data_IF_673110886590
#
_entry.id   IF_673110886590
#
_cell.length_a   1.000
_cell.length_b   1.000
_cell.length_c   1.000
_cell.angle_alpha   90.00
_cell.angle_beta   90.00
_cell.angle_gamma   90.00
#
_symmetry.space_group_name_H-M   'P 1'
#
loop_
_entity.id
_entity.type
_entity.pdbx_description
1 polymer ?
#
# COMPACT_ATOMS: atom_id res chain seq x y z
N UNK A 1 32.81 -17.36 16.78
CA UNK A 1 31.07 -16.77 17.01
C UNK A 1 30.92 -15.28 16.28
N UNK A 2 31.67 -14.78 16.91
CA UNK A 2 31.29 -13.67 16.70
C UNK A 2 31.68 -12.63 14.97
N UNK A 3 32.54 -13.48 14.72
CA UNK A 3 32.81 -13.57 12.98
C UNK A 3 32.06 -13.87 12.05
N UNK A 4 31.26 -15.22 12.06
CA UNK A 4 30.68 -16.14 12.05
C UNK A 4 28.66 -15.43 11.72
N UNK A 5 28.85 -15.00 13.13
CA UNK A 5 27.23 -14.04 13.61
C UNK A 5 27.19 -12.82 12.01
N UNK A 6 28.08 -12.21 12.36
CA UNK A 6 28.15 -10.85 11.04
C UNK A 6 28.03 -11.61 9.91
N UNK A 7 28.75 -12.25 9.12
CA UNK A 7 28.75 -13.11 8.29
C UNK A 7 27.52 -13.40 7.52
N UNK A 8 26.71 -14.47 9.02
CA UNK A 8 25.58 -14.59 9.05
C UNK A 8 24.54 -13.06 8.72
N UNK A 9 24.87 -12.36 9.26
CA UNK A 9 24.05 -11.40 9.56
C UNK A 9 24.07 -10.59 7.61
N UNK A 10 25.02 -10.66 6.72
CA UNK A 10 24.94 -9.78 5.88
C UNK A 10 25.24 -10.71 5.15
N UNK A 11 25.07 -11.79 5.09
CA UNK A 11 24.24 -13.37 4.17
C UNK A 11 23.00 -13.30 4.08
N UNK A 12 22.21 -13.05 5.12
CA UNK A 12 20.90 -12.79 5.34
C UNK A 12 20.21 -11.57 5.20
N UNK A 13 20.79 -10.04 5.22
CA UNK A 13 20.70 -8.95 4.24
C UNK A 13 20.38 -9.22 2.83
N UNK A 14 21.85 -9.98 1.85
CA UNK A 14 21.81 -10.21 0.83
C UNK A 14 20.55 -10.77 0.37
N UNK A 15 20.33 -12.04 0.99
CA UNK A 15 19.04 -13.08 0.79
C UNK A 15 18.12 -12.38 0.71
N UNK A 16 17.85 -11.46 1.69
CA UNK A 16 16.37 -11.12 2.05
C UNK A 16 16.08 -9.56 1.08
N UNK A 17 17.27 -9.02 0.61
CA UNK A 17 17.38 -8.46 -0.44
C UNK A 17 16.89 -8.87 -1.40
N UNK A 18 17.82 -10.37 -2.18
CA UNK A 18 17.29 -10.22 -3.43
C UNK A 18 15.89 -11.04 -3.38
N UNK A 19 15.16 -11.73 -2.34
CA UNK A 19 13.72 -11.87 -2.22
C UNK A 19 13.16 -10.85 -2.53
N UNK A 20 12.98 -9.53 -2.00
CA UNK A 20 12.81 -8.16 -2.09
C UNK A 20 12.73 -7.68 -3.90
N UNK A 21 14.19 -7.70 -4.11
CA UNK A 21 14.10 -7.76 -5.96
C UNK A 21 13.59 -8.49 -6.57
N UNK A 22 13.43 -9.87 -6.50
CA UNK A 22 13.23 -10.79 -7.37
C UNK A 22 11.74 -10.61 -8.15
N UNK A 23 10.81 -10.79 -6.23
CA UNK A 23 9.30 -10.87 -6.62
C UNK A 23 8.76 -9.56 -6.36
N UNK A 24 8.76 -8.58 -5.27
CA UNK A 24 8.03 -7.58 -5.13
C UNK A 24 8.81 -5.85 -5.94
N UNK A 25 9.87 -6.48 -6.12
CA UNK A 25 10.03 -4.94 -6.91
C UNK A 25 9.70 -4.91 -8.32
N UNK A 26 9.82 -6.22 -9.09
CA UNK A 26 8.73 -6.18 -10.47
C UNK A 26 7.64 -5.72 -10.47
N UNK A 27 6.82 -6.64 -9.66
CA UNK A 27 4.88 -6.69 -9.63
C UNK A 27 4.39 -5.77 -8.99
N UNK A 28 5.15 -4.78 -8.12
CA UNK A 28 4.64 -3.85 -7.11
C UNK A 28 5.09 -2.61 -7.03
N UNK A 29 6.77 -1.91 -7.02
CA UNK A 29 7.40 -1.11 -6.79
C UNK A 29 7.56 -0.99 -8.28
N UNK A 30 7.70 -1.25 -9.15
CA UNK A 30 8.00 -0.75 -10.53
C UNK A 30 6.45 0.07 -11.46
N UNK A 31 5.50 -0.56 -11.05
CA UNK A 31 4.23 -0.19 -11.07
C UNK A 31 3.54 0.47 -10.66
N UNK A 32 3.97 0.60 -9.03
CA UNK A 32 4.06 1.75 -8.09
C UNK A 32 4.55 3.33 -7.86
N UNK A 33 5.61 3.48 -9.07
CA UNK A 33 5.95 4.56 -9.46
C UNK A 33 5.66 5.11 -10.69
N UNK A 34 5.54 4.25 -11.65
CA UNK A 34 4.44 4.38 -12.33
C UNK A 34 3.30 5.26 -12.56
N UNK A 35 2.63 4.65 -11.41
CA UNK A 35 1.24 5.00 -10.92
C UNK A 35 1.34 6.53 -10.23
N UNK A 36 2.69 6.74 -9.26
CA UNK A 36 2.44 7.81 -8.68
C UNK A 36 3.55 9.00 -9.88
N UNK A 37 3.94 9.04 -10.69
CA UNK A 37 4.24 9.67 -11.52
C UNK A 37 3.11 10.00 -12.64
N UNK A 38 2.69 8.78 -13.34
CA UNK A 38 1.01 9.17 -13.52
C UNK A 38 0.61 10.22 -12.98
N UNK A 39 -0.28 9.98 -11.68
CA UNK A 39 -0.80 11.00 -10.54
C UNK A 39 -0.33 12.01 -10.70
N UNK A 40 1.03 12.38 -10.80
CA UNK A 40 2.14 13.87 -10.55
C UNK A 40 1.36 14.53 -12.05
N UNK A 41 1.36 13.78 -12.91
CA UNK A 41 1.04 14.37 -14.14
C UNK A 41 -0.67 15.04 -14.37
N UNK A 42 -1.29 13.99 -14.23
CA UNK A 42 -2.30 13.65 -14.15
C UNK A 42 -3.57 14.35 -13.30
N UNK A 43 -3.37 14.37 -12.06
CA UNK A 43 -4.31 14.95 -10.59
C UNK A 43 -4.29 16.44 -10.81
N UNK A 44 -5.24 16.70 -11.16
CA UNK A 44 -5.09 18.25 -11.34
C UNK A 44 -4.94 18.97 -10.11
N UNK A 45 -3.77 19.65 -9.75
CA UNK A 45 -3.71 20.22 -8.76
C UNK A 45 -4.76 20.91 -7.72
N UNK A 46 -5.31 21.73 -8.70
CA UNK A 46 -6.78 22.54 -8.05
C UNK A 46 -7.91 21.33 -7.24
N UNK A 47 -7.63 19.91 -7.82
CA UNK A 47 -8.56 19.00 -7.00
C UNK A 47 -7.13 18.94 -5.50
N UNK A 48 -6.62 18.19 -5.44
CA UNK A 48 -5.36 18.40 -4.82
C UNK A 48 -6.02 19.70 -3.24
N UNK A 49 -5.43 20.49 -4.09
CA UNK A 49 -5.73 21.62 -3.26
C UNK A 49 -7.27 22.22 -2.58
N UNK A 50 -8.56 21.67 -3.57
CA UNK A 50 -9.49 21.67 -3.16
C UNK A 50 -10.12 20.94 -1.97
N UNK A 51 -9.12 19.46 -1.64
CA UNK A 51 -9.63 18.40 -0.72
C UNK A 51 -8.82 18.08 -0.27
N UNK A 52 -7.72 18.15 0.14
CA UNK A 52 -6.45 18.02 0.46
C UNK A 52 -5.17 19.32 0.78
N UNK A 53 -6.04 20.00 0.43
CA UNK A 53 -5.23 21.44 0.51
C UNK A 53 -5.13 22.14 2.12
N UNK A 54 -4.04 23.47 2.48
CA UNK A 54 -3.96 23.53 3.80
C UNK A 54 -5.51 24.81 3.84
N UNK A 55 -5.58 24.94 3.25
CA UNK A 55 -6.85 26.09 3.34
C UNK A 55 -7.99 25.57 2.88
N UNK A 56 -8.19 23.96 2.91
CA UNK A 56 -9.23 23.44 2.88
C UNK A 56 -9.85 23.43 4.21
N UNK A 57 -11.08 23.12 4.09
CA UNK A 57 -12.12 23.05 5.47
C UNK A 57 -11.68 21.75 5.89
N UNK A 58 -11.23 21.79 7.73
CA UNK A 58 -10.62 20.65 7.94
C UNK A 58 -11.63 18.97 7.95
N UNK A 59 -12.80 19.63 8.35
CA UNK A 59 -14.12 18.45 8.41
C UNK A 59 -14.18 17.61 7.15
N UNK A 60 -13.60 18.28 5.89
CA UNK A 60 -13.78 17.41 4.51
C UNK A 60 -12.37 16.59 4.23
N UNK A 61 -11.31 17.89 4.55
CA UNK A 61 -9.89 17.01 4.14
C UNK A 61 -9.47 16.09 5.23
N UNK A 62 -9.65 15.90 6.09
CA UNK A 62 -9.10 14.60 6.94
C UNK A 62 -10.14 13.65 6.50
N UNK A 63 -11.34 13.43 6.54
CA UNK A 63 -12.37 12.11 6.62
C UNK A 63 -11.84 12.07 4.88
N UNK A 64 -11.55 12.81 3.78
CA UNK A 64 -11.28 12.60 2.38
C UNK A 64 -9.73 11.92 2.50
N UNK A 65 -9.05 12.27 3.09
CA UNK A 65 -7.67 11.83 3.37
C UNK A 65 -7.69 10.16 3.51
N UNK A 66 -8.29 9.97 5.01
CA UNK A 66 -8.57 9.31 5.64
C UNK A 66 -9.48 7.58 4.83
N UNK A 67 -10.11 8.15 4.22
CA UNK A 67 -11.81 7.32 3.26
C UNK A 67 -10.72 6.97 1.59
N UNK A 68 -9.88 8.04 1.61
CA UNK A 68 -8.65 8.13 0.48
C UNK A 68 -8.02 6.68 0.73
N UNK A 69 -7.32 6.49 1.77
CA UNK A 69 -6.28 5.41 1.73
C UNK A 69 -6.74 3.48 2.32
N UNK A 70 -8.12 3.63 2.62
CA UNK A 70 -8.94 2.71 2.78
C UNK A 70 -9.42 1.62 1.04
N UNK A 71 -9.78 2.97 0.27
CA UNK A 71 -9.69 2.77 -1.11
C UNK A 71 -8.77 2.39 -2.06
N UNK A 72 -8.01 2.98 -1.65
CA UNK A 72 -6.54 2.57 -2.30
C UNK A 72 -5.69 1.47 -1.61
N UNK A 73 -5.67 0.35 -2.11
CA UNK A 73 -5.34 -1.32 -1.59
C UNK A 73 -3.67 -1.41 -1.62
N UNK A 74 -2.97 -0.70 -1.40
CA UNK A 74 -1.53 -0.35 -1.79
C UNK A 74 -0.97 -0.18 -0.69
N UNK A 75 0.40 -0.84 -0.81
CA UNK A 75 1.00 -1.07 0.34
C UNK A 75 2.25 -0.29 0.84
N UNK A 76 3.07 -0.24 2.05
CA UNK A 76 3.62 0.63 2.36
C UNK A 76 4.59 1.02 1.29
N UNK A 77 5.28 0.51 -0.04
CA UNK A 77 5.92 0.77 -0.62
C UNK A 77 5.73 1.66 -1.50
N UNK A 78 4.03 1.54 -2.03
CA UNK A 78 3.29 2.28 -3.03
C UNK A 78 2.68 3.77 -2.33
N UNK A 79 2.47 3.27 -1.23
CA UNK A 79 1.63 5.08 -0.33
C UNK A 79 2.83 5.66 -0.11
N UNK A 80 4.20 5.66 -0.23
CA UNK A 80 5.30 6.45 -0.14
C UNK A 80 5.18 7.33 -1.08
N UNK A 81 5.43 7.04 -2.48
CA UNK A 81 5.65 7.57 -3.72
C UNK A 81 4.16 8.54 -3.92
N UNK A 82 3.34 7.78 -3.76
CA UNK A 82 1.60 8.42 -3.64
C UNK A 82 1.53 9.77 -2.60
N UNK A 83 2.29 9.62 -1.47
CA UNK A 83 2.25 10.82 -0.54
C UNK A 83 3.39 11.90 -1.00
N UNK A 84 4.47 11.69 -1.35
CA UNK A 84 5.30 12.55 -1.93
C UNK A 84 4.53 13.23 -3.29
N UNK A 85 3.85 12.35 -4.02
CA UNK A 85 2.64 13.29 -5.13
C UNK A 85 2.25 14.28 -4.41
N UNK A 86 1.32 13.85 -3.77
CA UNK A 86 0.36 15.11 -3.19
C UNK A 86 0.90 15.49 -2.69
N UNK A 87 2.06 15.31 -0.96
CA UNK A 87 2.46 16.97 -1.23
C UNK A 87 3.37 17.80 -2.34
N UNK A 88 4.03 17.43 -2.82
CA UNK A 88 4.72 18.06 -3.89
C UNK A 88 3.33 18.93 -4.90
N UNK A 89 2.33 18.89 -5.17
CA UNK A 89 0.92 19.36 -5.51
C UNK A 89 0.51 20.32 -4.29
N UNK A 90 0.80 20.42 -3.22
CA UNK A 90 0.52 21.57 -2.07
C UNK A 90 -0.57 20.59 -1.09
N UNK A 91 -0.71 19.43 -0.94
CA UNK A 91 -1.48 18.78 0.51
C UNK A 91 -1.25 19.63 1.55
N UNK A 92 -2.12 19.73 2.30
CA UNK A 92 -1.69 20.28 3.78
C UNK A 92 -1.04 19.29 4.79
N UNK A 93 -0.31 19.62 5.22
CA UNK A 93 0.46 18.51 6.37
C UNK A 93 -0.15 17.77 7.29
N UNK A 94 -1.60 18.27 8.27
CA UNK A 94 -2.55 17.14 8.34
C UNK A 94 -2.93 15.84 7.62
N UNK A 95 -3.45 16.81 6.50
CA UNK A 95 -4.49 15.36 5.28
C UNK A 95 -3.46 14.32 4.45
N UNK A 96 -2.22 14.93 4.43
CA UNK A 96 -1.39 14.26 3.64
C UNK A 96 -0.49 12.69 4.65
N UNK A 97 -0.48 13.56 6.11
CA UNK A 97 0.31 12.43 7.02
C UNK A 97 -1.26 11.32 7.23
N UNK A 98 -2.28 11.80 7.60
CA UNK A 98 -3.65 10.77 7.62
C UNK A 98 -3.83 10.23 6.60
N UNK A 99 -3.87 10.84 5.10
CA UNK A 99 -3.70 9.67 4.20
C UNK A 99 -2.52 8.55 4.22
N UNK A 100 -1.17 9.43 4.44
CA UNK A 100 0.32 8.33 4.59
C UNK A 100 -0.28 7.33 5.55
N UNK A 101 -0.82 7.35 6.68
CA UNK A 101 -0.45 6.48 8.12
C UNK A 101 -2.26 5.42 7.82
N UNK A 102 -2.98 6.21 6.88
CA UNK A 102 -4.19 5.17 6.90
C UNK A 102 -4.23 4.62 5.43
N UNK A 103 -3.72 4.44 4.80
CA UNK A 103 -3.36 3.54 3.53
C UNK A 103 -3.29 2.22 3.52
N UNK A 104 -2.09 2.59 4.39
CA UNK A 104 -1.55 0.57 4.72
C UNK A 104 -2.26 0.22 5.52
N UNK A 105 -2.33 1.08 7.19
CA UNK A 105 -3.40 0.34 8.10
C UNK A 105 -4.81 -0.19 8.20
N UNK A 106 -5.53 0.72 7.06
CA UNK A 106 -7.03 -0.33 6.68
C UNK A 106 -7.08 -0.38 5.30
N UNK A 107 -6.08 -1.14 4.77
CA UNK A 107 -6.27 -1.45 3.47
C UNK A 107 -7.37 -2.53 3.42
N UNK A 108 -8.25 -3.04 2.60
CA UNK A 108 -9.28 -3.94 2.63
C UNK A 108 -8.79 -5.24 2.52
N UNK A 109 -8.01 -5.68 2.04
CA UNK A 109 -7.03 -6.48 1.69
C UNK A 109 -6.45 -7.35 3.50
N UNK A 110 -5.92 -6.22 4.19
CA UNK A 110 -5.11 -6.32 4.97
C UNK A 110 -6.39 -6.98 6.19
N UNK A 111 -7.05 -5.97 5.75
CA UNK A 111 -8.47 -6.33 7.38
C UNK A 111 -9.54 -7.70 7.03
N UNK A 112 -9.99 -8.31 5.76
CA UNK A 112 -10.02 -9.62 5.26
C UNK A 112 -9.40 -9.99 5.74
N UNK A 113 -7.71 -10.39 5.71
CA UNK A 113 -7.16 -11.43 5.50
C UNK A 113 -7.01 -11.50 7.84
N UNK A 114 -6.73 -10.03 8.58
CA UNK A 114 -6.68 -10.15 9.86
C UNK A 114 -8.27 -10.89 9.81
N UNK A 115 -9.39 -10.24 9.76
CA UNK A 115 -10.41 -10.69 9.82
C UNK A 115 -10.43 -12.52 9.97
N UNK A 116 -10.23 -12.63 9.06
CA UNK A 116 -10.00 -14.68 8.74
C UNK A 116 -9.17 -15.30 9.21
N UNK A 117 -7.88 -14.63 9.73
CA UNK A 117 -7.00 -15.74 10.21
C UNK A 117 -6.94 -14.98 11.64
N UNK A 118 -7.23 -13.96 11.94
CA UNK A 118 -6.74 -13.60 13.25
C UNK A 118 -7.79 -13.31 14.39
N UNK A 119 -9.22 -12.90 13.59
CA UNK A 119 -10.14 -12.57 13.90
C UNK A 119 -11.01 -11.46 13.84
N UNK A 120 -12.22 -11.39 13.79
CA UNK A 120 -13.35 -10.23 13.71
C UNK A 120 -13.10 -9.59 14.30
N UNK A 121 -12.72 -9.36 15.64
CA UNK A 121 -12.11 -8.09 17.16
C UNK A 121 -11.12 -7.38 16.47
N UNK A 122 -10.10 -8.13 16.21
CA UNK A 122 -8.57 -7.56 15.67
C UNK A 122 -8.53 -6.67 14.83
N UNK A 123 -9.45 -7.51 13.73
CA UNK A 123 -9.62 -6.68 12.06
C UNK A 123 -10.55 -5.33 12.36
N UNK A 124 -11.88 -5.53 12.93
CA UNK A 124 -13.06 -4.34 13.50
C UNK A 124 -11.47 -3.22 14.49
N UNK A 125 -11.09 -3.71 15.02
CA UNK A 125 -10.14 -2.55 16.24
C UNK A 125 -9.36 -2.35 15.40
N UNK A 126 -8.52 -3.07 14.39
CA UNK A 126 -7.04 -2.17 13.01
C UNK A 126 -7.88 -1.38 12.45
N UNK A 127 -8.99 -1.53 11.97
CA UNK A 127 -9.80 -0.54 11.03
C UNK A 127 -10.46 0.83 11.92
N UNK A 128 -10.74 0.55 13.35
CA UNK A 128 -11.07 1.99 13.69
C UNK A 128 -10.48 2.90 14.58
N UNK A 129 -9.43 2.25 15.39
CA UNK A 129 -8.54 2.37 15.69
C UNK A 129 -7.55 2.86 14.70
N UNK A 130 -6.78 2.66 13.52
CA UNK A 130 -6.27 3.34 12.39
C UNK A 130 -7.20 4.68 11.76
N UNK A 131 -8.32 4.38 11.17
CA UNK A 131 -8.92 5.70 10.99
C UNK A 131 -9.41 6.78 11.82
N UNK A 132 -9.36 6.75 13.31
CA UNK A 132 -9.00 7.54 14.21
C UNK A 132 -7.63 8.15 14.59
N UNK A 133 -6.84 7.31 14.86
CA UNK A 133 -5.35 7.81 15.02
C UNK A 133 -4.82 8.47 13.98
N UNK A 134 -5.08 8.11 12.46
CA UNK A 134 -4.43 8.66 11.41
C UNK A 134 -4.81 10.30 11.03
N UNK A 135 -6.57 10.70 12.00
CA UNK A 135 -7.11 11.47 11.69
C UNK A 135 -6.27 12.39 13.11
N UNK A 136 -6.05 11.96 14.34
CA UNK A 136 -5.45 12.62 15.62
C UNK A 136 -4.01 12.74 15.64
N UNK A 137 -3.10 12.35 14.22
CA UNK A 137 -1.81 12.45 14.14
C UNK A 137 -1.38 13.25 13.63
N UNK A 138 -2.66 13.37 12.22
CA UNK A 138 -2.44 14.39 11.39
C UNK A 138 -2.65 15.42 11.65
N UNK A 139 -3.92 15.53 12.33
CA UNK A 139 -4.40 16.95 13.49
C UNK A 139 -3.18 17.84 14.14
N UNK A 140 -2.27 16.52 15.36
CA UNK A 140 -1.80 16.94 15.66
C UNK A 140 -0.38 17.52 14.93
N UNK A 141 0.08 16.89 14.23
CA UNK A 141 1.22 17.78 13.11
C UNK A 141 1.00 18.76 12.73
N UNK A 142 -0.15 18.95 11.88
CA UNK A 142 -0.84 19.73 11.63
C UNK A 142 -0.28 21.17 12.93
N UNK A 143 -1.22 21.33 13.92
CA UNK A 143 -1.02 22.02 15.07
C UNK A 143 0.30 22.36 15.69
N UNK A 144 1.24 21.28 15.80
CA UNK A 144 2.75 21.47 16.13
C UNK A 144 3.30 22.79 14.80
N UNK A 145 3.23 21.99 13.48
CA UNK A 145 3.90 22.53 12.37
C UNK A 145 3.53 23.89 11.84
N UNK A 146 2.12 23.84 11.88
CA UNK A 146 1.37 24.67 10.61
C UNK A 146 1.50 26.47 12.17
N UNK A 147 2.66 26.56 12.13
CA UNK A 147 3.25 28.06 12.81
C UNK A 147 2.83 29.32 11.22
N UNK A 148 1.49 29.29 11.90
CA UNK A 148 1.37 30.74 10.76
C UNK A 148 2.44 31.36 11.10
N UNK A 149 3.26 31.67 9.57
CA UNK A 149 4.39 32.39 9.28
C UNK A 149 3.32 33.84 9.45
N UNK A 150 4.01 34.66 9.91
CA UNK A 150 3.47 35.98 10.15
C UNK A 150 4.09 36.79 8.80
N UNK A 151 3.04 37.65 8.07
CA UNK A 151 3.19 38.09 7.43
C UNK A 151 4.18 39.10 7.57
N UNK A 152 5.29 39.05 7.50
CA UNK A 152 6.31 39.97 6.88
C UNK A 152 7.62 39.38 7.03
N UNK A 153 7.90 38.90 5.21
CA UNK A 153 9.27 38.99 4.31
C UNK A 153 8.54 38.90 3.32
N UNK A 154 7.21 38.75 2.56
CA UNK A 154 6.22 38.23 1.24
C UNK A 154 6.52 39.49 0.13
N UNK A 155 7.81 39.75 0.07
CA UNK A 155 7.92 41.19 -0.96
C UNK A 155 7.80 41.26 -2.25
N UNK A 156 8.75 39.98 -2.28
CA UNK A 156 9.57 39.86 -4.07
C UNK A 156 9.17 38.16 -4.05
N UNK A 157 9.58 37.36 -3.81
CA UNK A 157 9.30 35.77 -4.27
C UNK A 157 8.34 35.31 -4.53
N UNK A 158 7.61 35.29 -3.31
CA UNK A 158 5.87 35.34 -3.72
C UNK A 158 5.25 36.10 -4.70
N UNK A 159 5.23 36.61 -4.75
CA UNK A 159 5.10 37.89 -6.15
C UNK A 159 5.49 37.43 -7.70
N UNK A 160 6.89 36.91 -7.57
CA UNK A 160 7.26 36.25 -8.56
C UNK A 160 6.75 34.93 -9.25
N UNK A 161 6.50 34.30 -8.05
CA UNK A 161 6.02 32.58 -8.03
C UNK A 161 4.08 33.14 -8.15
N UNK A 162 3.35 33.74 -7.64
CA UNK A 162 2.27 34.39 -8.12
C UNK A 162 1.77 34.58 -9.57
N UNK A 163 2.61 35.40 -10.23
CA UNK A 163 2.99 35.90 -11.49
C UNK A 163 2.77 34.41 -12.31
N UNK A 164 4.05 33.58 -12.01
CA UNK A 164 4.54 32.59 -12.79
C UNK A 164 3.31 31.47 -12.68
N UNK A 165 2.82 31.59 -11.71
CA UNK A 165 1.37 30.88 -11.48
C UNK A 165 0.36 31.21 -11.77
N UNK A 166 0.24 32.09 -12.44
CA UNK A 166 -0.98 33.14 -13.07
C UNK A 166 -0.82 32.76 -14.36
N UNK A 167 0.39 32.93 -15.18
CA UNK A 167 1.29 32.57 -16.33
C UNK A 167 0.39 31.12 -16.20
N UNK A 168 1.30 30.37 -15.38
CA UNK A 168 1.27 28.98 -15.35
C UNK A 168 -0.68 28.29 -15.76
N UNK A 169 -1.60 29.33 -14.77
CA UNK A 169 -2.99 29.26 -14.60
C UNK A 169 -3.80 29.52 -15.80
N UNK A 170 -2.68 30.58 -16.74
CA UNK A 170 -3.09 31.08 -18.05
C UNK A 170 -3.40 29.83 -18.94
N UNK A 171 -2.27 29.63 -18.99
CA UNK A 171 -1.64 28.53 -20.05
C UNK A 171 -1.91 27.27 -19.86
N UNK A 172 -2.40 26.25 -18.69
CA UNK A 172 -3.23 25.83 -18.16
C UNK A 172 -4.91 25.15 -18.38
N UNK A 173 -5.47 26.47 -18.57
CA UNK A 173 -6.85 26.49 -18.61
C UNK A 173 -6.89 26.58 -20.09
N UNK A 174 -5.86 26.94 -20.69
CA UNK A 174 -5.71 27.10 -22.12
C UNK A 174 -5.44 25.58 -22.70
N UNK A 175 -5.02 25.06 -22.37
CA UNK A 175 -4.45 23.32 -22.17
C UNK A 175 -4.87 22.35 -21.94
N UNK A 176 -5.51 22.39 -21.05
CA UNK A 176 -6.13 21.24 -20.03
C UNK A 176 -8.17 21.56 -20.27
N UNK A 177 -8.52 21.21 -21.02
CA UNK A 177 -9.94 20.55 -20.94
C UNK A 177 -9.53 19.40 -19.98
N UNK A 178 -9.67 19.08 -18.74
CA UNK A 178 -9.57 17.63 -18.08
C UNK A 178 -10.46 16.75 -18.11
N UNK A 179 -9.98 16.00 -19.40
CA UNK A 179 -10.85 14.95 -19.65
C UNK A 179 -10.93 13.53 -18.74
N UNK A 180 -11.25 13.96 -17.25
CA UNK A 180 -11.69 13.00 -16.20
C UNK A 180 -12.00 11.37 -16.78
N UNK A 181 -12.29 11.11 -18.41
CA UNK A 181 -12.02 10.54 -18.92
C UNK A 181 -10.46 9.76 -18.95
N UNK A 182 -9.50 10.28 -18.94
CA UNK A 182 -8.55 9.94 -19.37
C UNK A 182 -7.59 9.66 -18.11
N UNK A 183 -7.60 10.36 -16.83
CA UNK A 183 -7.42 10.36 -15.74
C UNK A 183 -8.23 8.55 -15.28
N UNK A 184 -9.08 8.54 -15.13
CA UNK A 184 -10.15 7.25 -14.66
C UNK A 184 -9.08 6.23 -15.37
N UNK A 185 -9.22 6.13 -16.92
CA UNK A 185 -8.63 4.83 -17.87
C UNK A 185 -7.01 4.58 -17.17
N UNK A 186 -6.01 5.92 -17.02
CA UNK A 186 -4.95 4.93 -16.50
C UNK A 186 -5.04 4.44 -15.14
N UNK A 187 -5.80 5.17 -14.07
CA UNK A 187 -5.56 4.88 -12.58
C UNK A 187 -5.65 3.75 -12.24
N UNK A 188 -7.57 3.11 -13.61
CA UNK A 188 -8.08 2.22 -13.22
C UNK A 188 -7.39 0.99 -14.33
N UNK A 189 -7.13 1.02 -15.56
CA UNK A 189 -6.14 0.24 -15.88
C UNK A 189 -5.07 -0.46 -14.85
N UNK A 190 -4.11 0.34 -14.74
CA UNK A 190 -3.39 0.23 -13.95
C UNK A 190 -3.27 -0.54 -12.33
N UNK A 191 -4.20 0.20 -12.09
CA UNK A 191 -5.38 -0.83 -10.41
C UNK A 191 -5.78 -1.71 -10.47
N UNK A 192 -6.68 -2.03 -11.58
CA UNK A 192 -6.99 -3.56 -12.23
C UNK A 192 -5.90 -4.33 -12.75
N UNK A 193 -4.48 -4.13 -13.47
CA UNK A 193 -4.02 -5.11 -13.48
C UNK A 193 -2.61 -5.72 -12.22
N UNK A 194 -2.82 -4.62 -11.80
CA UNK A 194 -2.53 -4.86 -10.26
C UNK A 194 -3.33 -5.99 -8.97
N UNK A 195 -4.59 -5.19 -9.18
CA UNK A 195 -5.38 -6.03 -8.44
C UNK A 195 -5.38 -7.63 -9.36
N UNK A 196 -5.50 -7.58 -10.44
CA UNK A 196 -5.70 -8.56 -11.37
C UNK A 196 -4.56 -9.25 -11.26
N UNK A 197 -2.71 -8.75 -11.01
CA UNK A 197 -1.78 -9.36 -10.65
C UNK A 197 -2.37 -10.20 -9.05
N UNK A 198 -2.24 -8.90 -8.16
CA UNK A 198 -2.37 -9.30 -6.77
C UNK A 198 -3.38 -10.81 -6.42
N UNK A 199 -4.59 -10.54 -7.32
CA UNK A 199 -5.95 -11.68 -6.50
C UNK A 199 -4.94 -12.83 -7.74
N UNK A 200 -4.41 -12.95 -8.89
CA UNK A 200 -3.66 -14.44 -9.17
C UNK A 200 -2.13 -15.03 -8.57
N UNK A 201 -2.12 -14.41 -7.39
CA UNK A 201 -0.77 -14.73 -6.43
C UNK A 201 -1.68 -15.15 -5.27
N UNK A 202 -2.64 -14.83 -4.93
CA UNK A 202 -3.72 -15.28 -3.48
C UNK A 202 -3.98 -16.66 -3.74
N UNK A 203 -3.46 -17.34 -2.86
CA UNK A 203 -2.91 -18.56 -2.43
C UNK A 203 -4.20 -19.78 -1.91
N UNK A 204 -4.06 -20.61 -2.11
CA UNK A 204 -5.09 -21.86 -1.93
C UNK A 204 -5.29 -21.54 -0.42
N UNK A 205 -3.87 -21.25 0.46
CA UNK A 205 -4.37 -21.14 2.05
C UNK A 205 -5.00 -20.17 2.66
N UNK A 206 -5.68 -18.99 1.49
CA UNK A 206 -6.70 -18.62 2.12
C UNK A 206 -8.00 -19.30 2.12
N UNK A 207 -8.48 -19.60 0.93
CA UNK A 207 -9.40 -20.22 0.50
C UNK A 207 -9.55 -21.17 1.46
N UNK A 208 -8.72 -22.32 2.04
CA UNK A 208 -9.33 -23.14 3.00
C UNK A 208 -9.36 -22.41 4.53
N UNK A 209 -8.94 -21.09 4.91
CA UNK A 209 -9.12 -20.36 6.14
C UNK A 209 -10.58 -19.26 6.56
N UNK A 210 -11.33 -19.45 5.03
CA UNK A 210 -12.29 -18.76 4.61
C UNK A 210 -13.52 -19.29 4.82
N UNK A 211 -14.10 -21.03 4.77
CA UNK A 211 -14.73 -21.95 4.87
C UNK A 211 -15.39 -22.25 3.77
N UNK A 212 -15.13 -21.39 2.52
CA UNK A 212 -15.40 -21.65 1.12
C UNK A 212 -14.56 -23.48 0.64
N UNK A 213 -15.54 -23.71 1.21
CA UNK A 213 -15.32 -25.14 0.60
C UNK A 213 -15.01 -25.82 -0.53
N UNK A 214 -14.99 -25.30 -1.29
CA UNK A 214 -14.55 -25.25 -2.90
C UNK A 214 -13.90 -24.36 -3.68
N UNK A 215 -12.29 -24.31 -4.47
CA UNK A 215 -11.50 -23.24 -5.09
C UNK A 215 -12.57 -22.49 -5.90
N UNK A 216 -13.40 -23.88 -6.46
CA UNK A 216 -14.21 -23.20 -7.35
C UNK A 216 -15.12 -21.73 -7.47
N UNK A 217 -15.54 -22.10 -6.24
CA UNK A 217 -16.51 -21.03 -5.54
C UNK A 217 -16.22 -19.67 -5.46
N UNK A 218 -14.66 -19.82 -4.58
CA UNK A 218 -14.21 -18.41 -4.87
C UNK A 218 -13.65 -17.75 -5.55
N UNK A 219 -13.08 -18.95 -7.15
CA UNK A 219 -12.84 -18.35 -8.02
C UNK A 219 -13.80 -17.88 -8.93
N UNK A 220 -15.22 -18.37 -8.91
CA UNK A 220 -16.09 -17.91 -9.10
C UNK A 220 -16.65 -16.03 -8.63
N UNK A 221 -16.70 -16.23 -7.56
CA UNK A 221 -16.65 -14.80 -6.59
C UNK A 221 -15.45 -13.87 -7.30
N UNK A 222 -14.61 -14.26 -7.20
CA UNK A 222 -13.51 -12.94 -7.91
C UNK A 222 -13.83 -12.78 -9.49
N UNK A 223 -14.11 -13.87 -9.79
CA UNK A 223 -14.71 -13.93 -11.13
C UNK A 223 -15.43 -12.56 -11.42
N UNK A 224 -16.83 -12.96 -10.62
CA UNK A 224 -17.97 -12.06 -10.81
C UNK A 224 -17.15 -10.53 -10.34
N UNK A 225 -16.82 -10.65 -9.18
CA UNK A 225 -16.17 -9.00 -8.76
C UNK A 225 -15.37 -8.76 -9.57
N UNK A 226 -14.54 -9.30 -10.24
CA UNK A 226 -13.71 -8.24 -11.04
C UNK A 226 -14.22 -8.08 -12.58
N UNK A 227 -15.64 -8.85 -13.25
CA UNK A 227 -16.33 -8.59 -14.41
C UNK A 227 -17.81 -7.74 -13.52
N UNK A 228 -17.75 -7.27 -12.43
CA UNK A 228 -19.03 -6.58 -12.20
C UNK A 228 -18.09 -4.74 -11.82
N UNK A 229 -16.27 -5.13 -11.76
CA UNK A 229 -16.04 -3.91 -11.68
C UNK A 229 -15.87 -3.00 -13.09
N UNK A 230 -15.47 -4.51 -13.49
CA UNK A 230 -15.25 -3.98 -15.55
C UNK A 230 -16.29 -3.44 -16.17
N UNK A 231 -17.61 -4.07 -16.08
CA UNK A 231 -18.72 -3.62 -16.07
C UNK A 231 -19.58 -1.76 -15.60
N UNK A 232 -19.61 -2.22 -14.48
CA UNK A 232 -19.82 -1.04 -13.86
C UNK A 232 -18.47 0.07 -14.47
N UNK A 233 -17.07 -0.09 -14.68
CA UNK A 233 -16.46 0.46 -15.78
C UNK A 233 -16.34 0.91 -16.85
N UNK A 234 -17.00 0.27 -17.64
CA UNK A 234 -17.78 0.47 -19.11
C UNK A 234 -19.09 1.36 -18.72
N UNK A 235 -19.63 1.49 -17.72
CA UNK A 235 -20.73 2.72 -17.22
C UNK A 235 -20.35 3.58 -17.22
N UNK A 236 -19.63 4.05 -16.21
CA UNK A 236 -19.25 5.23 -16.00
C UNK A 236 -18.46 5.89 -16.77
N UNK A 237 -17.06 5.24 -17.56
CA UNK A 237 -16.90 6.00 -18.35
C UNK A 237 -17.01 5.78 -19.51
N UNK A 238 -17.84 5.48 -20.62
CA UNK A 238 -18.34 5.03 -21.59
C UNK A 238 -16.93 4.66 -22.67
N UNK A 239 -16.19 3.95 -22.33
CA UNK A 239 -14.94 3.65 -23.10
C UNK A 239 -15.62 1.74 -23.68
N UNK A 240 -15.85 1.77 -24.57
CA UNK A 240 -16.36 -0.12 -24.61
C UNK A 240 -15.19 -0.70 -25.10
N UNK A 241 -14.65 -0.25 -25.89
CA UNK A 241 -13.20 -0.57 -26.32
C UNK A 241 -12.48 -1.31 -25.33
N UNK A 242 -12.06 -0.72 -24.15
CA UNK A 242 -10.90 -0.56 -23.30
C UNK A 242 -11.71 -1.90 -22.51
N UNK A 243 -12.65 -1.54 -21.88
CA UNK A 243 -13.26 -2.62 -21.34
C UNK A 243 -13.35 -3.77 -22.00
N UNK A 244 -13.89 -3.91 -22.74
CA UNK A 244 -13.78 -5.21 -23.80
C UNK A 244 -12.75 -6.15 -23.62
N UNK A 245 -11.63 -4.95 -24.15
CA UNK A 245 -10.23 -6.10 -24.38
C UNK A 245 -9.87 -6.47 -22.70
N UNK A 246 -9.58 -5.64 -21.61
CA UNK A 246 -9.61 -6.07 -19.80
C UNK A 246 -10.49 -6.82 -19.67
N UNK A 247 -11.79 -6.93 -20.38
CA UNK A 247 -12.59 -8.60 -19.75
C UNK A 247 -12.34 -9.43 -21.06
N UNK A 248 -11.51 -9.60 -22.28
CA UNK A 248 -10.99 -10.76 -22.80
C UNK A 248 -9.62 -11.09 -22.08
N UNK A 249 -9.16 -10.19 -21.66
CA UNK A 249 -8.21 -10.63 -20.88
C UNK A 249 -8.18 -11.15 -19.26
N UNK A 250 -8.94 -10.73 -19.00
CA UNK A 250 -9.38 -11.17 -17.62
C UNK A 250 -10.20 -12.49 -18.06
N UNK A 251 -11.27 -12.58 -19.41
CA UNK A 251 -11.70 -14.19 -19.42
C UNK A 251 -10.83 -15.06 -19.34
N UNK A 252 -9.60 -14.75 -20.66
CA UNK A 252 -8.58 -15.97 -20.63
C UNK A 252 -7.63 -16.09 -19.47
N UNK A 253 -7.07 -15.53 -18.72
CA UNK A 253 -6.73 -15.85 -17.69
C UNK A 253 -7.27 -16.27 -16.20
N UNK A 254 -8.94 -16.33 -16.02
CA UNK A 254 -9.70 -17.19 -15.74
C UNK A 254 -9.96 -18.31 -15.81
N UNK A 255 -10.64 -17.96 -17.18
CA UNK A 255 -10.56 -19.41 -18.27
C UNK A 255 -9.80 -20.74 -18.20
N UNK A 256 -8.19 -20.31 -18.15
CA UNK A 256 -7.16 -20.94 -18.42
C UNK A 256 -6.90 -21.75 -16.91
N UNK A 257 -7.16 -20.82 -15.94
CA UNK A 257 -7.00 -21.34 -14.55
C UNK A 257 -8.46 -22.55 -14.60
N UNK A 258 -9.52 -22.12 -14.63
CA UNK A 258 -10.20 -23.29 -14.62
C UNK A 258 -10.16 -24.39 -15.49
N UNK A 259 -9.67 -24.45 -17.17
CA UNK A 259 -9.59 -25.55 -17.57
C UNK A 259 -8.45 -26.22 -17.21
N UNK A 260 -7.22 -25.92 -16.28
CA UNK A 260 -6.14 -26.57 -15.72
C UNK A 260 -7.09 -27.34 -14.32
N UNK A 261 -7.98 -26.35 -13.81
CA UNK A 261 -8.80 -27.28 -12.51
C UNK A 261 -9.81 -28.43 -13.43
N UNK A 262 -10.24 -28.00 -14.62
CA UNK A 262 -11.49 -28.77 -14.93
C UNK A 262 -10.99 -30.30 -15.00
N UNK A 263 -9.40 -29.69 -16.22
CA UNK A 263 -8.99 -31.52 -16.61
C UNK A 263 -8.43 -31.62 -15.37
N UNK A 264 -7.88 -31.58 -14.41
CA UNK A 264 -7.17 -32.24 -13.45
C UNK A 264 -8.59 -32.83 -12.47
N UNK A 265 -9.92 -32.05 -12.37
CA UNK A 265 -10.94 -32.88 -11.81
C UNK A 265 -11.83 -34.19 -12.93
N UNK A 266 -11.60 -33.79 -13.98
CA UNK A 266 -12.11 -34.83 -14.54
C UNK A 266 -11.35 -36.19 -15.13
N UNK A 267 -10.21 -36.07 -15.00
CA UNK A 267 -8.88 -37.01 -15.13
C UNK A 267 -8.42 -37.22 -16.72
N UNK A 268 -8.29 -36.12 -17.84
CA UNK A 268 -8.02 -36.21 -18.74
C UNK A 268 -6.58 -36.64 -19.02
N UNK A 269 -5.75 -37.64 -18.45
CA UNK A 269 -4.53 -37.89 -18.17
C UNK A 269 -4.06 -38.48 -19.58
N UNK A 270 -4.23 -37.45 -20.80
CA UNK A 270 -3.20 -37.74 -21.94
C UNK A 270 -2.20 -36.86 -22.20
N UNK A 271 -1.56 -35.21 -21.84
CA UNK A 271 -0.89 -34.55 -21.82
C UNK A 271 -0.30 -34.67 -21.24
N UNK A 272 1.70 -34.74 -21.43
CA UNK A 272 2.43 -34.99 -20.54
C UNK A 272 3.30 -33.69 -20.02
N UNK A 273 1.90 -32.76 -20.11
CA UNK A 273 2.53 -31.45 -19.97
C UNK A 273 2.46 -31.03 -18.52
N UNK A 274 3.17 -30.65 -17.36
CA UNK A 274 3.00 -30.32 -15.88
C UNK A 274 1.82 -29.33 -16.33
N UNK A 275 0.43 -29.33 -15.19
CA UNK A 275 -0.43 -28.71 -14.92
C UNK A 275 -0.06 -27.10 -14.09
N UNK A 276 0.96 -27.34 -13.84
CA UNK A 276 1.82 -26.11 -13.15
C UNK A 276 2.78 -25.02 -13.66
N UNK A 277 3.72 -25.82 -14.91
CA UNK A 277 4.03 -25.39 -15.74
C UNK A 277 3.09 -24.51 -16.56
N UNK A 278 2.16 -25.13 -17.33
CA UNK A 278 1.28 -24.62 -18.24
C UNK A 278 0.75 -23.30 -17.70
N UNK A 279 -0.04 -23.44 -16.28
CA UNK A 279 -0.55 -22.29 -15.45
C UNK A 279 0.58 -21.33 -15.46
N UNK A 280 1.87 -21.42 -14.74
CA UNK A 280 3.12 -20.08 -15.02
C UNK A 280 3.00 -19.75 -16.36
N UNK A 281 3.36 -20.73 -17.47
CA UNK A 281 3.71 -19.96 -18.87
C UNK A 281 2.06 -19.14 -19.72
N UNK A 282 1.16 -19.33 -19.16
CA UNK A 282 -0.02 -19.08 -19.07
C UNK A 282 -0.29 -17.64 -18.78
N UNK A 283 -0.15 -17.47 -17.18
CA UNK A 283 0.11 -16.07 -16.78
C UNK A 283 0.93 -15.76 -17.09
N UNK A 284 2.18 -15.71 -17.30
CA UNK A 284 3.34 -14.98 -17.65
C UNK A 284 3.12 -14.61 -19.31
N UNK A 285 2.41 -15.39 -20.01
CA UNK A 285 2.17 -14.32 -21.05
C UNK A 285 1.09 -13.57 -21.61
N UNK A 286 0.11 -13.95 -20.45
CA UNK A 286 -1.10 -13.30 -20.48
C UNK A 286 -0.83 -11.75 -19.47
N UNK A 287 0.55 -11.88 -18.53
CA UNK A 287 0.96 -10.07 -18.04
C UNK A 287 1.64 -9.47 -19.04
N UNK A 288 2.57 -10.08 -20.05
CA UNK A 288 3.11 -9.97 -21.26
C UNK A 288 2.13 -9.05 -22.11
N UNK A 289 1.27 -9.79 -23.02
CA UNK A 289 0.31 -9.04 -23.33
C UNK A 289 -0.24 -7.92 -23.14
N UNK A 290 -0.77 -8.10 -21.39
CA UNK A 290 -1.42 -6.94 -20.75
C UNK A 290 -0.63 -5.76 -20.90
N UNK A 291 0.68 -6.35 -20.34
CA UNK A 291 2.08 -5.08 -20.57
C UNK A 291 2.24 -4.50 -22.22
N UNK A 292 2.50 -5.26 -23.00
CA UNK A 292 2.22 -4.79 -24.39
C UNK A 292 1.03 -3.50 -24.54
N UNK A 293 -0.36 -3.70 -24.56
CA UNK A 293 -0.96 -3.13 -24.60
C UNK A 293 -1.35 -2.02 -23.75
N UNK A 294 -0.84 -1.89 -22.66
CA UNK A 294 -0.60 -1.21 -21.48
C UNK A 294 0.57 0.18 -22.31
N UNK A 295 1.38 -0.46 -22.84
CA UNK A 295 2.72 0.49 -23.31
C UNK A 295 1.79 1.28 -24.28
N UNK A 296 1.26 0.05 -25.45
CA UNK A 296 0.61 0.57 -26.72
C UNK A 296 -0.05 1.93 -26.66
N UNK A 297 -1.44 1.24 -25.44
CA UNK A 297 -2.58 2.30 -24.92
C UNK A 297 -1.56 3.42 -24.82
N UNK A 298 -0.76 3.58 -24.33
CA UNK A 298 -0.01 4.84 -23.54
C UNK A 298 0.45 5.83 -24.76
N UNK A 299 1.22 5.01 -25.55
CA UNK A 299 1.55 5.38 -26.65
C UNK A 299 0.52 5.73 -27.53
N UNK A 300 -0.88 5.44 -27.56
CA UNK A 300 -2.02 6.16 -28.82
C UNK A 300 -2.49 7.26 -27.97
N UNK A 301 -2.75 7.32 -27.06
CA UNK A 301 -3.58 7.71 -26.40
C UNK A 301 -2.92 9.39 -25.95
N UNK A 302 -1.16 9.16 -25.38
CA UNK A 302 -0.57 10.35 -24.37
C UNK A 302 0.04 11.32 -25.53
N UNK A 303 0.05 12.10 -25.54
CA UNK A 303 0.62 13.24 -25.89
C UNK A 303 2.19 13.05 -26.00
N UNK A 304 3.29 13.15 -26.87
CA UNK A 304 4.74 13.15 -26.21
C UNK A 304 5.29 13.95 -25.48
N UNK A 305 4.73 15.13 -25.07
CA UNK A 305 5.20 15.62 -23.75
C UNK A 305 5.02 15.70 -22.61
N UNK A 306 3.29 14.75 -22.48
CA UNK A 306 2.64 14.26 -21.39
C UNK A 306 3.26 13.03 -21.13
N UNK A 307 3.79 11.85 -21.85
CA UNK A 307 4.96 10.84 -21.73
C UNK A 307 6.15 11.34 -21.61
N UNK A 308 6.54 12.32 -21.71
CA UNK A 308 8.02 12.56 -21.53
C UNK A 308 7.83 13.29 -19.71
N UNK A 309 6.86 13.84 -19.80
CA UNK A 309 6.41 14.49 -18.17
C UNK A 309 6.73 13.32 -17.78
N UNK A 310 5.32 12.20 -17.49
CA UNK A 310 5.18 11.17 -16.86
C UNK A 310 6.57 10.66 -16.56
N UNK A 311 7.56 9.89 -17.53
CA UNK A 311 8.16 9.01 -17.71
C UNK A 311 9.80 9.90 -16.19
N UNK A 312 9.62 11.20 -16.37
CA UNK A 312 10.44 12.21 -16.25
C UNK A 312 10.27 12.38 -14.53
N UNK A 313 9.17 12.11 -14.05
CA UNK A 313 8.53 12.17 -12.37
C UNK A 313 8.47 10.62 -12.17
N UNK A 314 8.38 9.98 -13.19
CA UNK A 314 8.60 8.11 -12.48
C UNK A 314 10.55 7.89 -12.29
N UNK A 315 10.68 8.53 -13.33
CA UNK A 315 12.17 8.16 -12.95
C UNK A 315 12.75 9.09 -11.92
N UNK A 316 12.59 10.42 -11.49
CA UNK A 316 12.60 11.13 -10.24
C UNK A 316 12.35 10.41 -8.97
N UNK A 317 10.86 9.90 -9.04
CA UNK A 317 10.29 8.86 -8.01
C UNK A 317 11.76 8.06 -7.67
N UNK A 318 11.72 6.90 -8.76
CA UNK A 318 12.89 5.87 -8.25
C UNK A 318 14.11 5.98 -7.93
N UNK A 319 14.63 7.12 -8.43
CA UNK A 319 15.87 7.62 -8.27
C UNK A 319 16.09 7.98 -6.59
N UNK A 320 14.98 8.32 -6.49
CA UNK A 320 14.79 8.98 -5.20
C UNK A 320 14.91 8.02 -3.85
N UNK A 321 13.88 7.13 -4.47
CA UNK A 321 13.11 5.55 -2.89
C UNK A 321 13.86 4.75 -3.22
N UNK A 322 14.02 4.43 -4.72
CA UNK A 322 14.81 2.88 -4.77
C UNK A 322 16.01 2.66 -3.93
N UNK A 323 17.39 3.64 -3.97
CA UNK A 323 18.46 3.55 -3.06
C UNK A 323 18.15 3.15 -2.02
N UNK A 324 17.29 4.00 -0.67
CA UNK A 324 16.64 3.78 0.38
C UNK A 324 15.39 2.92 0.72
N UNK A 325 15.22 2.31 0.29
CA UNK A 325 14.54 0.80 0.27
C UNK A 325 15.66 -0.11 -0.17
N UNK A 326 16.80 -0.57 -0.92
CA UNK A 326 17.36 -1.34 -0.97
C UNK A 326 18.47 -1.19 0.39
N UNK A 327 18.53 0.22 0.77
CA UNK A 327 19.83 -0.05 1.96
C UNK A 327 18.54 -0.43 3.04
N UNK A 328 17.38 0.01 4.04
CA UNK A 328 17.09 -0.26 4.18
C UNK A 328 16.46 -1.95 4.50
N UNK A 329 15.97 -2.83 3.24
CA UNK A 329 15.51 -4.03 3.22
C UNK A 329 17.01 -5.07 3.42
N UNK A 330 18.17 -4.18 3.00
CA UNK A 330 19.13 -4.67 3.35
C UNK A 330 19.75 -4.86 4.98
N UNK A 331 19.22 -3.72 5.85
CA UNK A 331 19.61 -3.62 7.24
C UNK A 331 18.59 -4.30 7.82
N UNK A 332 17.35 -4.32 7.36
CA UNK A 332 16.72 -4.82 8.03
C UNK A 332 16.66 -6.58 8.31
N UNK A 333 17.29 -6.89 6.75
CA UNK A 333 17.63 -8.64 7.09
C UNK A 333 19.32 -8.83 7.70
N UNK A 334 19.88 -8.31 8.03
CA UNK A 334 20.59 -8.10 9.19
C UNK A 334 20.32 -8.34 10.25
N UNK A 335 19.59 -7.29 10.65
CA UNK A 335 18.76 -7.28 11.65
C UNK A 335 17.66 -8.47 12.67
N UNK A 336 17.92 -9.10 11.59
CA UNK A 336 16.55 -10.83 11.54
C UNK A 336 17.28 -11.85 12.05
N UNK A 337 18.52 -11.59 12.25
CA UNK A 337 19.70 -12.47 12.62
C UNK A 337 19.65 -12.46 14.16
N UNK A 338 19.52 -10.79 14.68
CA UNK A 338 20.11 -10.71 15.73
C UNK A 338 18.62 -10.87 16.76
N UNK A 339 17.45 -10.78 16.21
CA UNK A 339 16.37 -11.13 16.90
C UNK A 339 15.89 -12.21 17.45
N UNK A 340 16.12 -12.91 18.65
CA UNK A 340 15.93 -14.17 18.71
C UNK A 340 14.16 -14.57 19.35
N UNK A 341 13.21 -15.09 18.51
CA UNK A 341 11.81 -15.65 18.96
C UNK A 341 11.77 -15.76 20.37
N UNK A 342 12.76 -16.40 21.18
CA UNK A 342 12.47 -16.68 22.56
C UNK A 342 12.12 -15.32 23.48
N UNK A 343 13.14 -14.27 23.00
CA UNK A 343 13.10 -12.86 23.62
C UNK A 343 11.64 -12.13 23.48
N UNK A 344 11.39 -12.51 22.52
CA UNK A 344 9.96 -11.81 21.91
C UNK A 344 8.73 -12.46 22.83
N UNK A 345 9.07 -13.61 22.87
CA UNK A 345 7.63 -14.87 23.84
C UNK A 345 7.65 -14.21 25.66
N UNK A 346 8.87 -13.51 26.54
CA UNK A 346 9.01 -13.32 27.43
C UNK A 346 8.65 -11.75 27.55
N UNK A 347 8.74 -11.03 26.73
CA UNK A 347 8.16 -9.78 27.05
C UNK A 347 6.59 -9.41 26.28
N UNK A 348 6.76 -9.89 25.51
CA UNK A 348 5.10 -9.49 24.49
C UNK A 348 3.99 -10.47 24.72
N UNK A 349 4.21 -11.48 26.09
CA UNK A 349 3.06 -11.93 26.40
C UNK A 349 2.30 -11.27 26.85
N UNK A 350 2.17 -10.18 28.05
CA UNK A 350 1.65 -9.66 28.59
C UNK A 350 0.94 -8.43 27.99
N UNK A 351 -0.14 -8.01 27.94
CA UNK A 351 -0.78 -6.52 27.70
C UNK A 351 -0.02 -5.49 28.54
N UNK A 352 0.92 -5.05 28.43
CA UNK A 352 1.87 -3.96 29.57
C UNK A 352 2.17 -2.70 28.52
N UNK A 353 2.30 -2.29 29.11
CA UNK A 353 3.29 -0.65 27.88
C UNK A 353 4.59 -1.16 27.58
N UNK A 354 5.27 -1.89 28.30
CA UNK A 354 6.31 -2.56 27.75
C UNK A 354 6.52 -3.55 26.28
N UNK A 355 5.60 -4.46 26.98
CA UNK A 355 4.89 -5.32 25.76
C UNK A 355 4.47 -4.55 24.38
N UNK A 356 3.35 -3.86 24.62
CA UNK A 356 3.17 -3.14 23.11
C UNK A 356 4.21 -2.40 22.67
N UNK A 357 4.80 -1.81 23.75
CA UNK A 357 6.34 -0.98 22.46
C UNK A 357 7.34 -1.58 22.05
N UNK A 358 7.51 -3.12 22.79
CA UNK A 358 8.15 -4.03 22.18
C UNK A 358 7.78 -4.54 20.62
N UNK A 359 6.46 -4.65 20.74
CA UNK A 359 5.34 -4.71 19.65
C UNK A 359 5.80 -3.68 18.53
N UNK A 360 5.66 -2.79 18.29
CA UNK A 360 6.29 -0.91 17.88
C UNK A 360 7.28 -1.38 17.01
N UNK A 361 8.27 -1.45 18.55
CA UNK A 361 10.02 -1.60 17.79
C UNK A 361 10.08 -2.84 17.12
N UNK A 362 9.51 -4.36 17.64
CA UNK A 362 9.69 -5.29 16.68
C UNK A 362 8.78 -4.68 15.36
N UNK A 363 7.90 -4.08 14.76
CA UNK A 363 7.42 -3.98 13.67
C UNK A 363 8.65 -2.73 12.91
N UNK A 364 9.59 -1.77 13.61
CA UNK A 364 10.07 -0.69 13.16
C UNK A 364 11.17 -1.62 12.69
N UNK A 365 11.64 -3.01 12.72
CA UNK A 365 12.69 -3.76 12.23
C UNK A 365 12.60 -4.48 11.07
N UNK A 366 11.27 -5.47 11.33
CA UNK A 366 10.48 -6.30 11.00
C UNK A 366 9.56 -5.86 10.11
N UNK A 367 10.03 -5.57 9.03
CA UNK A 367 9.19 -4.94 7.74
C UNK A 367 8.35 -6.39 7.30
N UNK A 368 7.31 -6.30 7.00
CA UNK A 368 6.63 -7.90 6.27
C UNK A 368 5.83 -6.40 5.26
N UNK A 369 5.45 -7.87 4.17
CA UNK A 369 4.72 -7.46 3.52
C UNK A 369 3.07 -8.13 3.51
N UNK A 370 2.25 -7.02 3.80
CA UNK A 370 0.92 -6.99 4.15
C UNK A 370 0.43 -8.72 4.04
N UNK A 371 0.84 -9.22 2.87
CA UNK A 371 0.02 -10.67 2.94
C UNK A 371 0.43 -12.13 3.81
N UNK A 372 2.12 -11.17 4.19
CA UNK A 372 2.83 -12.30 4.98
C UNK A 372 2.65 -11.57 6.42
N UNK A 373 2.42 -10.15 6.67
CA UNK A 373 2.06 -9.61 8.22
C UNK A 373 1.18 -10.71 9.31
N UNK A 374 -0.27 -11.28 8.48
CA UNK A 374 -1.20 -11.81 9.12
C UNK A 374 -0.81 -12.92 9.27
N UNK A 375 -0.47 -14.09 8.84
CA UNK A 375 0.15 -15.19 8.60
C UNK A 375 0.88 -15.35 9.75
N UNK A 376 2.27 -14.52 9.57
CA UNK A 376 3.13 -14.27 11.14
C UNK A 376 2.59 -13.99 12.17
N UNK A 377 1.94 -12.85 12.14
CA UNK A 377 1.01 -12.45 13.37
C UNK A 377 0.47 -13.51 14.21
N UNK A 378 -0.21 -14.86 13.24
CA UNK A 378 -1.06 -15.77 14.10
C UNK A 378 -0.12 -16.06 14.41
N UNK A 379 1.31 -16.60 13.50
CA UNK A 379 2.16 -17.50 14.55
C UNK A 379 2.93 -16.62 16.08
N UNK A 380 2.99 -15.50 15.98
CA UNK A 380 3.14 -14.61 17.56
C UNK A 380 2.10 -15.39 18.58
N UNK A 381 0.87 -14.98 17.74
CA UNK A 381 -0.53 -15.22 19.22
C UNK A 381 -0.23 -16.48 19.29
N UNK A 382 0.16 -17.56 18.37
CA UNK A 382 0.06 -18.88 18.70
C UNK A 382 1.24 -19.21 20.00
N UNK A 383 2.31 -18.65 19.45
CA UNK A 383 3.93 -18.63 20.66
C UNK A 383 3.09 -17.81 21.74
N UNK A 384 2.18 -17.38 22.39
CA UNK A 384 1.54 -16.53 23.55
C UNK A 384 1.81 -15.53 23.80
N UNK A 385 1.73 -14.38 22.34
CA UNK A 385 1.58 -12.87 22.64
C UNK A 385 0.87 -12.86 22.44
N UNK A 386 0.35 -11.56 23.67
CA UNK A 386 -0.93 -11.07 23.85
C UNK A 386 -1.21 -10.00 22.28
N UNK A 387 -2.95 -10.11 22.77
CA UNK A 387 -3.92 -9.62 21.37
C UNK A 387 -3.44 -8.08 21.51
N UNK A 388 -3.12 -7.72 22.21
CA UNK A 388 -3.19 -6.48 22.53
C UNK A 388 -1.76 -5.85 21.45
N UNK A 389 -0.80 -6.39 22.42
CA UNK A 389 0.79 -6.35 21.85
C UNK A 389 0.58 -6.36 20.66
N UNK A 390 0.06 -7.94 19.73
CA UNK A 390 -0.24 -8.13 18.45
C UNK A 390 -0.65 -6.68 17.79
N UNK A 391 -2.19 -6.15 17.89
CA UNK A 391 -2.85 -4.97 17.56
C UNK A 391 -1.79 -4.13 17.37
N UNK A 392 -0.71 -3.23 18.13
CA UNK A 392 0.32 -2.83 18.49
C UNK A 392 1.43 -2.79 17.24
N UNK A 393 1.70 -4.20 17.06
CA UNK A 393 2.68 -4.45 16.06
C UNK A 393 1.89 -4.27 14.71
N UNK A 394 0.89 -4.90 14.74
CA UNK A 394 0.06 -4.67 12.84
C UNK A 394 -0.19 -3.07 12.92
N UNK A 395 -0.23 -2.36 13.32
CA UNK A 395 -0.01 -0.69 13.47
C UNK A 395 0.74 -0.21 13.24
N UNK A 396 1.87 -0.85 13.75
CA UNK A 396 3.02 -0.25 13.04
C UNK A 396 4.12 -0.72 12.18
N UNK A 397 4.36 -1.93 12.20
CA UNK A 397 5.25 -2.54 10.91
C UNK A 397 4.88 -1.73 9.09
N UNK A 398 3.75 -1.37 8.82
CA UNK A 398 3.78 -0.48 7.49
C UNK A 398 3.80 0.38 7.40
N UNK A 399 3.84 1.15 9.11
CA UNK A 399 3.83 2.96 8.86
C UNK A 399 6.28 3.35 9.42
N UNK A 400 5.97 2.18 9.90
CA UNK A 400 7.22 2.63 10.65
C UNK A 400 8.60 1.51 10.96
N UNK A 401 8.53 1.49 9.72
CA UNK A 401 9.48 0.64 8.75
C UNK A 401 10.71 0.92 8.60
N UNK A 402 11.67 0.31 9.05
CA UNK A 402 12.93 1.91 8.75
C UNK A 402 12.95 2.36 6.99
N UNK A 403 12.47 1.59 6.60
CA UNK A 403 12.57 2.33 5.03
C UNK A 403 11.23 3.02 4.57
N UNK A 404 9.80 3.21 5.56
CA UNK A 404 9.13 4.32 5.50
C UNK A 404 10.02 5.19 6.48
N UNK A 405 10.62 5.46 7.08
CA UNK A 405 11.13 6.43 8.39
C UNK A 405 12.28 7.13 6.93
N UNK A 406 13.17 6.31 6.92
CA UNK A 406 13.89 7.07 5.54
C UNK A 406 13.02 7.97 4.43
N UNK A 407 12.48 7.37 3.99
CA UNK A 407 12.08 8.18 2.82
C UNK A 407 10.71 9.34 3.14
N UNK A 408 10.17 9.39 4.70
CA UNK A 408 9.04 9.94 5.11
C UNK A 408 10.73 11.16 5.49
N UNK A 409 11.26 10.91 5.36
CA UNK A 409 12.49 11.96 6.54
C UNK A 409 13.01 12.74 5.20
N UNK A 410 12.85 12.11 4.12
CA UNK A 410 13.64 12.78 2.87
C UNK A 410 12.27 13.99 2.36
N UNK A 411 11.62 13.71 2.41
CA UNK A 411 9.90 14.07 2.05
C UNK A 411 9.76 15.36 3.01
N UNK A 412 9.57 15.48 4.95
CA UNK A 412 8.85 16.00 5.31
C UNK A 412 10.39 16.50 5.70
N UNK A 413 11.16 16.37 6.31
CA UNK A 413 12.68 16.72 6.89
C UNK A 413 12.59 16.14 7.98
N UNK A 414 13.79 16.29 8.77
CA UNK A 414 14.05 15.28 10.00
C UNK A 414 13.34 15.72 11.59
N UNK A 415 13.01 16.90 11.54
CA UNK A 415 12.28 17.41 12.79
C UNK A 415 10.86 16.67 12.37
N UNK A 416 10.26 17.14 11.44
CA UNK A 416 8.76 16.62 11.37
C UNK A 416 8.63 15.14 11.19
N UNK A 417 9.73 14.66 10.67
CA UNK A 417 10.10 12.89 10.62
C UNK A 417 9.85 12.78 12.17
N UNK A 418 10.52 13.16 13.03
CA UNK A 418 11.17 12.32 14.21
C UNK A 418 9.63 12.30 15.07
N UNK A 419 9.24 13.96 14.61
CA UNK A 419 7.78 13.78 15.56
C UNK A 419 6.84 13.01 14.90
N UNK A 420 6.61 12.60 14.05
CA UNK A 420 5.72 11.77 12.89
C UNK A 420 6.16 10.64 13.86
N UNK A 421 7.16 10.27 13.80
CA UNK A 421 7.89 8.53 14.10
C UNK A 421 7.45 8.62 15.51
N UNK A 422 7.34 9.47 16.58
CA UNK A 422 7.03 9.23 17.63
C UNK A 422 6.02 9.07 18.39
N UNK A 423 4.94 10.22 17.55
CA UNK A 423 3.14 10.19 17.67
C UNK A 423 3.26 8.99 17.01
N UNK A 424 3.24 8.11 15.84
CA UNK A 424 2.96 7.06 16.02
C UNK A 424 3.14 5.94 16.76
N UNK A 425 4.33 5.43 17.43
CA UNK A 425 5.06 4.82 18.38
C UNK A 425 3.67 5.05 19.20
N UNK A 426 3.52 5.81 19.88
CA UNK A 426 2.93 7.02 20.89
C UNK A 426 1.34 5.63 20.82
N UNK A 427 0.37 6.16 19.82
CA UNK A 427 -1.06 5.68 19.45
C UNK A 427 -0.25 4.44 18.79
N UNK A 428 -0.16 3.64 18.34
CA UNK A 428 0.24 2.70 18.10
C UNK A 428 0.31 1.22 19.36
N UNK A 429 1.15 2.09 20.39
CA UNK A 429 1.41 2.00 21.67
C UNK A 429 0.03 1.72 22.52
N UNK A 430 -0.98 3.02 22.69
CA UNK A 430 -2.00 3.23 22.91
C UNK A 430 -2.77 1.83 22.53
N UNK A 431 -3.34 1.66 20.95
CA UNK A 431 -4.25 1.05 20.30
C UNK A 431 -3.76 -0.41 20.90
N UNK A 432 -2.90 -0.90 20.85
CA UNK A 432 -3.01 -2.05 21.57
C UNK A 432 -3.00 -2.19 23.34
N UNK A 433 -2.74 -1.21 23.91
CA UNK A 433 -3.13 -1.19 25.28
C UNK A 433 -4.79 -1.28 25.15
N UNK A 434 -5.58 -0.17 24.67
CA UNK A 434 -6.84 -0.11 24.76
C UNK A 434 -7.34 -1.30 24.11
N UNK A 435 -7.34 -1.91 23.56
CA UNK A 435 -7.38 -3.36 22.97
C UNK A 435 -7.28 -4.59 23.46
N UNK A 436 -6.14 -4.42 24.69
CA UNK A 436 -5.72 -5.44 24.90
C UNK A 436 -6.67 -5.56 26.36
N UNK A 437 -7.02 -4.35 27.02
CA UNK A 437 -7.59 -3.59 28.04
C UNK A 437 -9.13 -3.76 27.86
N UNK A 438 -9.93 -3.60 26.76
CA UNK A 438 -11.11 -4.30 26.26
C UNK A 438 -11.29 -5.49 26.36
N UNK A 439 -10.40 -6.35 25.23
CA UNK A 439 -10.50 -8.23 25.50
C UNK A 439 -9.95 -8.81 26.43
N UNK A 440 -9.69 -8.42 27.61
CA UNK A 440 -9.18 -8.81 28.85
C UNK A 440 -10.09 -8.98 29.67
N UNK A 441 -10.85 -7.84 29.55
CA UNK A 441 -11.78 -7.72 30.11
C UNK A 441 -13.81 -8.59 29.42
N UNK A 442 -13.57 -8.77 28.45
CA UNK A 442 -14.35 -9.69 27.37
C UNK A 442 -13.53 -11.22 27.73
N UNK A 443 -13.87 -11.66 28.24
CA UNK A 443 -13.72 -13.17 27.89
C UNK A 443 -14.39 -14.06 26.93
N UNK A 444 -14.57 -13.46 25.81
CA UNK A 444 -15.82 -13.99 25.28
C UNK A 444 -14.66 -15.20 24.40
N UNK A 445 -15.21 -16.09 24.52
CA UNK A 445 -14.64 -17.15 24.29
C UNK A 445 -15.32 -17.31 22.40
N UNK A 446 -14.63 -17.31 21.83
CA UNK A 446 -15.38 -17.08 20.28
C UNK A 446 -14.99 -17.90 19.57
N UNK A 447 -16.07 -19.79 19.65
CA UNK A 447 -15.72 -21.22 20.43
C UNK A 447 -15.91 -21.17 18.62
#
# INVERSE_FOLDING_TARGET
MFWQTILDMIYNGWLSLLDYLSFHVLLCLIPAFFIAGAMMVFVPKNAILKYLGKDSKKIVSYPVAAIAGLLIAVCSCTVLPLFASIKKKGAGLGPAITFLFSAPAVNILALVYTGSIIGADIAIARAILSLLFAIIIGYIMELIFDRKKPEKKKGKEEKNQEIDQQKERKEEKKKLTVNWSKLGTISLGVFGLLLGILLLTLDKKLLDSMGIASPLIFQTIMWIIGLASLIIFSLIYNQKELSLFFLLIYVLFTGTSQIAYFSAYWGIGNLTVNPSFLNMLTKALLTLIATIYVVIFTISRFDKEERREWMKETWSFFKSIFPLIVIGVFVAGMLEVIIPEKWVQSVVGRNSVVGNLTGVLFGVFMYFPTLMEVPIARMFLNLGMSRGVLLAYLLADPELSIQSILVTRKYLGNKKNFIFVLLVTIFCTIAGLIFGLVVSKESIKWY
#
